data_IF_368882850714
#
_entry.id   IF_368882850714
#
_cell.length_a   1.000
_cell.length_b   1.000
_cell.length_c   1.000
_cell.angle_alpha   90.00
_cell.angle_beta   90.00
_cell.angle_gamma   90.00
#
_symmetry.space_group_name_H-M   'P 1'
#
loop_
_entity.id
_entity.type
_entity.pdbx_description
1 polymer ?
#
# COMPACT_ATOMS: atom_id res chain seq x y z
N UNK A 1 7.97 1.26 -21.75
CA UNK A 1 7.46 -0.15 -21.65
C UNK A 1 6.16 -0.84 -21.79
N UNK A 2 5.67 -1.36 -22.52
CA UNK A 2 4.02 -1.60 -22.56
C UNK A 2 4.22 -2.68 -20.91
N UNK A 3 3.12 -2.51 -20.55
CA UNK A 3 3.04 -3.32 -19.26
C UNK A 3 1.57 -4.64 -19.84
N UNK A 4 1.84 -5.36 -18.43
CA UNK A 4 1.09 -6.54 -19.13
C UNK A 4 -0.53 -6.16 -19.51
N UNK A 5 -1.51 -5.15 -18.81
CA UNK A 5 -2.64 -4.54 -19.19
C UNK A 5 -2.64 -4.11 -20.43
N UNK A 6 -1.37 -3.50 -20.89
CA UNK A 6 -1.22 -2.89 -22.02
C UNK A 6 -1.49 -3.99 -23.34
N UNK A 7 -0.54 -4.92 -23.54
CA UNK A 7 -0.22 -5.96 -23.91
C UNK A 7 -1.81 -6.96 -24.29
N UNK A 8 -2.34 -7.20 -23.28
CA UNK A 8 -3.95 -7.93 -22.45
C UNK A 8 -4.89 -6.84 -23.73
N UNK A 9 -5.18 -5.84 -23.27
CA UNK A 9 -5.93 -5.20 -23.93
C UNK A 9 -5.61 -4.51 -25.17
N UNK A 10 -4.34 -5.02 -25.98
CA UNK A 10 -4.58 -4.70 -27.19
C UNK A 10 -4.56 -6.22 -27.77
N UNK A 11 -4.27 -7.29 -27.11
CA UNK A 11 -4.60 -8.59 -27.97
C UNK A 11 -6.40 -8.96 -27.85
N UNK A 12 -6.86 -8.71 -27.06
CA UNK A 12 -8.50 -8.64 -26.79
C UNK A 12 -8.72 -7.95 -27.67
N UNK A 13 -8.61 -6.88 -28.24
CA UNK A 13 -9.03 -5.83 -28.89
C UNK A 13 -8.88 -6.18 -30.19
N UNK A 14 -8.05 -6.95 -30.92
CA UNK A 14 -7.21 -7.20 -32.04
C UNK A 14 -8.27 -8.70 -32.31
N UNK A 15 -8.32 -9.48 -31.40
CA UNK A 15 -8.71 -10.69 -31.36
C UNK A 15 -10.01 -11.06 -31.56
N UNK A 16 -10.56 -9.90 -30.74
CA UNK A 16 -12.31 -9.62 -30.42
C UNK A 16 -13.07 -8.99 -31.97
N UNK A 17 -12.22 -7.83 -32.45
CA UNK A 17 -12.40 -6.73 -33.46
C UNK A 17 -13.25 -6.00 -32.88
N UNK A 18 -12.80 -5.48 -31.44
CA UNK A 18 -13.77 -4.93 -30.90
C UNK A 18 -13.20 -3.43 -31.36
N UNK A 19 -14.35 -2.17 -31.17
CA UNK A 19 -13.91 -0.80 -31.65
C UNK A 19 -14.09 -0.72 -30.18
N UNK A 20 -12.63 0.71 -30.05
CA UNK A 20 -12.57 1.46 -28.89
C UNK A 20 -12.70 3.02 -29.14
N UNK A 21 -13.40 3.90 -28.73
CA UNK A 21 -12.59 5.26 -29.11
C UNK A 21 -11.42 5.85 -28.81
N UNK A 22 -11.11 6.62 -29.76
CA UNK A 22 -9.52 6.63 -29.64
C UNK A 22 -8.50 5.55 -29.39
N UNK A 23 -8.42 4.13 -29.51
CA UNK A 23 -7.78 3.09 -29.45
C UNK A 23 -7.83 2.51 -30.59
N UNK A 24 -8.96 2.05 -31.18
CA UNK A 24 -9.00 0.84 -31.76
C UNK A 24 -10.46 1.05 -32.90
N UNK A 25 -10.35 0.70 -34.09
CA UNK A 25 -11.15 0.74 -35.50
C UNK A 25 -11.36 0.25 -36.24
N UNK A 26 -12.42 -0.66 -36.91
CA UNK A 26 -12.07 -1.55 -37.44
C UNK A 26 -12.39 -0.59 -39.18
N UNK A 27 -11.06 -0.88 -40.12
CA UNK A 27 -11.00 -0.15 -41.44
C UNK A 27 -11.36 -0.84 -42.41
N UNK A 28 -12.16 -0.38 -43.65
CA UNK A 28 -12.47 -1.22 -44.68
C UNK A 28 -11.48 -1.20 -45.97
N UNK A 29 -11.35 -2.22 -46.48
CA UNK A 29 -10.96 -1.77 -47.45
C UNK A 29 -10.95 -0.93 -48.38
N UNK A 30 -11.99 -0.40 -48.85
CA UNK A 30 -12.86 0.43 -49.75
C UNK A 30 -11.99 2.07 -49.17
N UNK A 31 -12.25 2.37 -47.50
CA UNK A 31 -11.64 3.36 -47.11
C UNK A 31 -10.02 3.52 -46.98
N UNK A 32 -9.25 2.75 -46.96
CA UNK A 32 -7.51 2.32 -47.14
C UNK A 32 -7.36 2.57 -48.62
N UNK A 33 -8.00 2.47 -49.61
CA UNK A 33 -8.09 2.99 -50.85
C UNK A 33 -8.14 4.32 -51.04
N UNK A 34 -9.08 5.21 -50.56
CA UNK A 34 -9.62 6.09 -50.27
C UNK A 34 -8.17 6.95 -50.02
N UNK A 35 -7.61 6.52 -48.67
CA UNK A 35 -6.24 7.05 -48.38
C UNK A 35 -4.88 6.50 -49.06
N UNK A 36 -5.16 5.98 -50.06
CA UNK A 36 -3.67 5.77 -50.99
C UNK A 36 -2.81 4.47 -50.28
N UNK A 37 -4.06 3.64 -49.68
CA UNK A 37 -3.04 2.55 -48.98
C UNK A 37 -2.32 2.93 -47.77
N UNK A 38 -2.50 4.39 -47.48
CA UNK A 38 -1.91 4.71 -46.73
C UNK A 38 -2.07 4.17 -45.26
N UNK A 39 -1.64 3.45 -44.56
CA UNK A 39 -1.79 2.56 -42.90
C UNK A 39 -1.18 3.51 -41.21
N UNK A 40 -1.20 4.44 -42.22
CA UNK A 40 -0.47 5.45 -40.61
C UNK A 40 -2.29 5.96 -39.77
N UNK A 41 -1.66 5.18 -38.50
CA UNK A 41 -3.14 4.81 -37.61
C UNK A 41 -3.69 6.10 -36.99
N UNK A 42 -3.03 7.65 -37.40
CA UNK A 42 -3.85 9.00 -36.85
C UNK A 42 -4.60 9.23 -37.93
N UNK A 43 -4.53 8.60 -39.16
CA UNK A 43 -6.00 8.85 -40.18
C UNK A 43 -6.85 7.74 -40.01
N UNK A 44 -6.91 7.25 -39.18
CA UNK A 44 -8.48 6.81 -39.01
C UNK A 44 -8.40 6.44 -37.36
N UNK A 45 -7.89 6.49 -36.47
CA UNK A 45 -8.00 6.89 -35.48
C UNK A 45 -7.55 8.40 -34.65
N UNK A 46 -8.41 8.94 -34.17
CA UNK A 46 -7.95 9.94 -33.97
C UNK A 46 -8.29 10.10 -31.89
N UNK A 47 -6.58 10.07 -31.57
CA UNK A 47 -6.55 9.86 -29.79
C UNK A 47 -5.92 10.94 -29.11
N UNK A 48 -6.29 12.14 -30.21
CA UNK A 48 -5.98 13.82 -29.42
C UNK A 48 -6.51 13.92 -28.45
N UNK A 49 -6.13 14.32 -27.29
CA UNK A 49 -7.00 14.38 -26.39
C UNK A 49 -7.45 15.58 -26.36
N UNK A 50 -8.72 16.01 -26.00
CA UNK A 50 -9.25 17.52 -26.09
C UNK A 50 -8.16 18.45 -25.59
N UNK A 51 -7.63 19.33 -25.73
CA UNK A 51 -7.22 20.50 -25.43
C UNK A 51 -7.99 21.33 -24.27
N UNK A 52 -7.78 20.94 -22.95
CA UNK A 52 -8.16 21.45 -21.77
C UNK A 52 -7.93 23.20 -21.44
N UNK A 53 -8.93 24.14 -22.25
CA UNK A 53 -8.63 25.16 -22.03
C UNK A 53 -9.14 26.11 -20.88
N UNK A 54 -7.98 26.09 -19.81
CA UNK A 54 -8.21 27.14 -18.38
C UNK A 54 -8.78 28.40 -19.46
N UNK A 55 -10.05 28.46 -18.32
CA UNK A 55 -11.04 29.44 -18.06
C UNK A 55 -10.17 30.85 -17.35
N UNK A 56 -9.89 31.68 -17.64
CA UNK A 56 -9.14 32.69 -17.11
C UNK A 56 -9.92 33.19 -16.53
N UNK A 57 -11.44 33.89 -16.53
CA UNK A 57 -12.47 34.45 -15.66
C UNK A 57 -12.84 33.42 -14.21
N UNK A 58 -13.19 32.22 -14.63
CA UNK A 58 -13.42 31.32 -13.48
C UNK A 58 -12.18 31.60 -12.17
N UNK A 59 -10.88 31.50 -13.23
CA UNK A 59 -9.64 32.26 -12.05
C UNK A 59 -9.55 32.95 -11.47
N UNK A 60 -10.23 33.85 -11.66
CA UNK A 60 -10.14 36.47 -11.52
C UNK A 60 -11.36 35.51 -10.55
N UNK A 61 -12.46 35.20 -10.40
CA UNK A 61 -13.71 35.69 -10.20
C UNK A 61 -14.08 34.86 -9.47
N UNK A 62 -13.76 33.74 -9.38
CA UNK A 62 -14.24 32.15 -8.76
C UNK A 62 -15.35 31.23 -9.31
N UNK A 63 -15.78 30.51 -9.23
CA UNK A 63 -16.66 29.47 -9.39
C UNK A 63 -15.90 28.43 -10.42
N UNK A 64 -17.03 27.47 -10.83
CA UNK A 64 -16.28 26.09 -11.81
C UNK A 64 -17.14 26.86 -13.29
N UNK A 65 -16.43 26.08 -14.36
CA UNK A 65 -17.02 26.15 -15.54
C UNK A 65 -18.32 25.22 -15.30
N UNK A 66 -19.07 25.01 -15.77
CA UNK A 66 -20.28 24.14 -15.80
C UNK A 66 -19.61 22.72 -16.68
N UNK A 67 -18.75 23.02 -17.84
CA UNK A 67 -18.59 22.35 -19.13
C UNK A 67 -17.73 21.30 -18.25
N UNK A 68 -16.75 21.97 -17.37
CA UNK A 68 -15.59 21.33 -16.21
C UNK A 68 -16.44 20.28 -15.76
N UNK A 69 -17.36 20.36 -15.07
CA UNK A 69 -18.74 19.54 -14.26
C UNK A 69 -19.19 18.67 -14.75
N UNK A 70 -19.67 19.32 -16.06
CA UNK A 70 -20.17 17.94 -17.02
C UNK A 70 -19.27 17.07 -18.01
N UNK A 71 -18.36 17.78 -17.65
CA UNK A 71 -17.34 16.13 -18.22
C UNK A 71 -16.57 15.52 -17.56
N UNK A 72 -17.34 15.56 -16.14
CA UNK A 72 -17.25 14.26 -14.94
C UNK A 72 -18.59 13.67 -15.72
N UNK A 73 -19.48 13.61 -16.67
CA UNK A 73 -20.16 12.63 -17.07
C UNK A 73 -19.90 11.61 -16.53
N UNK A 74 -19.18 10.78 -16.71
CA UNK A 74 -19.10 8.93 -16.11
C UNK A 74 -19.35 9.06 -15.07
N UNK A 75 -18.69 9.77 -14.07
CA UNK A 75 -19.06 9.94 -12.87
C UNK A 75 -20.40 10.07 -12.17
N UNK A 76 -21.45 10.95 -12.74
CA UNK A 76 -22.63 11.32 -12.88
C UNK A 76 -23.80 10.47 -13.19
N UNK A 77 -22.95 9.32 -14.00
CA UNK A 77 -24.04 8.66 -13.99
C UNK A 77 -24.10 7.74 -12.97
N UNK A 78 -23.26 7.33 -12.55
CA UNK A 78 -23.05 6.62 -11.21
C UNK A 78 -23.38 6.92 -9.71
N UNK A 79 -23.04 7.71 -9.75
CA UNK A 79 -22.92 9.12 -8.66
C UNK A 79 -24.32 10.61 -8.90
N UNK A 80 -25.29 10.15 -9.68
CA UNK A 80 -26.30 11.36 -9.85
C UNK A 80 -26.53 12.55 -8.83
N UNK A 81 -27.04 11.75 -7.72
CA UNK A 81 -27.15 12.70 -6.53
C UNK A 81 -26.22 13.18 -6.11
N UNK A 82 -24.67 12.87 -5.78
CA UNK A 82 -23.41 13.52 -5.13
C UNK A 82 -23.10 14.57 -6.00
N UNK A 83 -23.51 14.92 -7.37
CA UNK A 83 -23.49 15.99 -7.98
C UNK A 83 -23.75 16.74 -7.79
N UNK A 84 -24.91 17.07 -7.21
CA UNK A 84 -26.62 17.65 -6.63
C UNK A 84 -26.13 18.33 -4.65
N UNK A 85 -25.04 17.65 -4.38
CA UNK A 85 -24.63 17.76 -3.19
C UNK A 85 -23.26 18.58 -3.29
N UNK A 86 -22.45 18.12 -4.10
CA UNK A 86 -21.12 19.17 -4.22
C UNK A 86 -21.51 20.85 -5.10
N UNK A 87 -22.58 20.34 -5.87
CA UNK A 87 -22.42 21.66 -6.90
C UNK A 87 -23.53 22.03 -6.96
N UNK A 88 -23.91 23.83 -6.82
CA UNK A 88 -25.32 24.27 -7.32
C UNK A 88 -24.58 25.18 -8.70
N UNK A 89 -25.95 25.79 -9.09
CA UNK A 89 -25.52 26.54 -10.32
C UNK A 89 -24.99 28.11 -10.02
N UNK A 90 -24.55 28.91 -10.26
CA UNK A 90 -23.66 29.95 -10.14
C UNK A 90 -24.90 30.99 -10.44
N UNK A 91 -25.09 32.22 -10.10
CA UNK A 91 -25.59 33.45 -10.55
C UNK A 91 -24.84 33.64 -11.49
N UNK A 92 -23.75 33.54 -11.88
CA UNK A 92 -22.88 33.48 -13.58
C UNK A 92 -23.41 32.35 -14.20
N UNK A 93 -24.22 32.65 -15.29
CA UNK A 93 -24.42 31.93 -16.78
C UNK A 93 -23.25 31.39 -16.98
N UNK A 94 -23.40 29.75 -17.37
CA UNK A 94 -22.63 28.63 -17.09
C UNK A 94 -20.85 28.69 -16.56
N UNK A 95 -21.85 28.75 -15.41
CA UNK A 95 -20.68 28.53 -14.42
C UNK A 95 -21.45 27.66 -12.86
N UNK A 96 -20.99 26.62 -12.02
CA UNK A 96 -21.02 25.86 -11.14
C UNK A 96 -20.18 26.53 -9.85
N UNK A 97 -21.53 26.49 -8.68
CA UNK A 97 -20.71 27.03 -7.54
C UNK A 97 -20.47 25.86 -6.32
N UNK A 98 -19.39 25.52 -5.88
CA UNK A 98 -19.03 24.51 -4.49
C UNK A 98 -20.25 24.90 -3.41
N UNK A 99 -21.02 24.06 -3.12
CA UNK A 99 -21.42 24.14 -2.14
C UNK A 99 -20.97 23.71 -0.59
N UNK A 100 -19.78 23.30 -0.63
CA UNK A 100 -19.11 22.84 0.47
C UNK A 100 -17.54 23.48 0.47
N UNK A 101 -16.96 23.06 1.74
CA UNK A 101 -15.47 23.65 1.88
C UNK A 101 -14.67 22.44 1.04
N UNK A 102 -14.16 23.14 0.65
CA UNK A 102 -12.90 22.21 -0.02
C UNK A 102 -11.79 20.96 0.69
N UNK A 103 -12.30 21.04 2.02
CA UNK A 103 -11.61 20.44 2.89
C UNK A 103 -12.43 19.22 3.33
N UNK A 104 -13.84 19.63 3.01
CA UNK A 104 -14.61 18.33 3.29
C UNK A 104 -14.90 17.98 2.20
N UNK A 105 -14.83 18.38 0.47
CA UNK A 105 -14.93 17.41 -0.75
C UNK A 105 -14.77 15.85 -0.33
N UNK A 106 -13.68 15.32 0.07
CA UNK A 106 -12.82 14.44 0.22
C UNK A 106 -14.12 13.36 1.08
N UNK A 107 -14.11 13.78 2.24
CA UNK A 107 -14.71 13.34 3.34
C UNK A 107 -16.50 12.92 2.57
N UNK A 108 -16.94 14.05 1.99
CA UNK A 108 -18.54 14.20 1.36
C UNK A 108 -18.48 12.80 0.20
N UNK A 109 -17.76 12.94 -0.18
CA UNK A 109 -17.58 11.87 -1.49
C UNK A 109 -17.69 10.38 -0.77
N UNK A 110 -16.71 9.93 0.05
CA UNK A 110 -16.56 8.69 0.89
C UNK A 110 -17.56 8.65 1.31
N UNK A 111 -18.30 9.33 2.30
CA UNK A 111 -19.31 9.29 3.18
C UNK A 111 -20.84 9.06 2.69
N UNK A 112 -20.96 10.01 0.54
CA UNK A 112 -21.83 9.69 0.22
C UNK A 112 -22.58 8.03 -0.01
N UNK A 113 -23.88 7.83 -0.11
CA UNK A 113 -24.70 6.54 0.09
C UNK A 113 -24.37 6.10 -1.15
N UNK A 114 -24.14 6.94 -2.34
CA UNK A 114 -24.23 6.31 -3.74
C UNK A 114 -22.39 5.71 -4.27
N UNK A 115 -21.67 6.28 -3.21
CA UNK A 115 -20.34 5.92 -3.26
C UNK A 115 -20.03 4.87 -2.22
N UNK A 116 -20.59 4.41 -1.17
CA UNK A 116 -20.28 3.28 -0.75
C UNK A 116 -21.51 2.37 -0.69
N UNK A 117 -22.18 2.30 -1.51
CA UNK A 117 -23.02 1.31 -2.61
C UNK A 117 -22.11 1.05 -3.56
N UNK A 118 -21.51 1.65 -4.68
CA UNK A 118 -20.78 1.21 -5.54
C UNK A 118 -19.23 0.39 -4.99
N UNK A 119 -18.89 1.16 -3.41
CA UNK A 119 -17.75 0.04 -3.23
C UNK A 119 -18.32 -0.81 -2.75
N UNK A 120 -19.63 -1.09 -1.98
CA UNK A 120 -19.74 -2.46 -1.30
C UNK A 120 -20.22 -3.63 -2.80
N UNK A 121 -20.90 -2.88 -4.23
CA UNK A 121 -20.98 -3.58 -4.94
C UNK A 121 -19.36 -4.33 -5.81
N UNK A 122 -18.46 -3.28 -5.88
CA UNK A 122 -17.20 -4.12 -6.50
C UNK A 122 -16.38 -4.83 -5.04
N UNK A 123 -16.50 -4.33 -4.03
CA UNK A 123 -16.19 -5.40 -3.03
C UNK A 123 -17.16 -6.88 -2.99
N UNK A 124 -18.10 -6.62 -3.45
CA UNK A 124 -18.86 -8.44 -3.58
C UNK A 124 -18.33 -9.16 -4.75
N UNK A 125 -18.17 -8.37 -5.83
CA UNK A 125 -17.46 -9.13 -7.39
C UNK A 125 -15.73 -9.30 -6.51
N UNK A 126 -14.93 -8.72 -6.42
CA UNK A 126 -14.29 -9.60 -5.50
C UNK A 126 -14.16 -10.63 -5.03
N UNK A 127 -14.83 -10.48 -3.80
CA UNK A 127 -15.24 -11.62 -2.83
C UNK A 127 -15.95 -12.80 -3.70
N UNK A 128 -16.73 -12.72 -4.96
CA UNK A 128 -17.01 -14.17 -5.57
C UNK A 128 -15.79 -14.64 -6.22
N UNK A 129 -15.18 -13.75 -7.38
CA UNK A 129 -14.07 -14.01 -7.29
C UNK A 129 -13.07 -14.97 -6.52
N UNK A 130 -12.59 -14.37 -5.65
CA UNK A 130 -11.76 -14.61 -4.33
C UNK A 130 -12.20 -15.68 -3.99
N UNK A 131 -13.16 -16.28 -3.75
CA UNK A 131 -14.06 -17.42 -2.75
C UNK A 131 -13.77 -18.57 -4.24
N UNK A 132 -13.92 -18.57 -5.47
CA UNK A 132 -13.46 -19.25 -6.00
C UNK A 132 -12.35 -19.51 -6.37
N UNK A 133 -11.71 -18.58 -6.42
CA UNK A 133 -9.86 -18.70 -6.52
C UNK A 133 -9.45 -19.64 -5.91
N UNK A 134 -9.55 -19.45 -4.03
CA UNK A 134 -9.25 -20.08 -3.31
C UNK A 134 -9.27 -21.37 -3.70
N UNK A 135 -10.37 -22.24 -3.56
CA UNK A 135 -10.69 -23.29 -3.66
C UNK A 135 -9.53 -23.97 -4.74
N UNK A 136 -9.44 -23.38 -6.11
CA UNK A 136 -8.58 -23.85 -7.11
C UNK A 136 -6.98 -23.73 -6.67
N UNK A 137 -6.68 -22.62 -6.10
CA UNK A 137 -5.09 -22.46 -5.41
C UNK A 137 -4.30 -23.30 -4.44
N UNK A 138 -5.63 -23.31 -3.27
CA UNK A 138 -5.49 -24.45 -2.19
C UNK A 138 -5.57 -25.92 -2.85
N UNK A 139 -6.03 -26.29 -4.44
CA UNK A 139 -5.70 -27.13 -4.72
C UNK A 139 -4.71 -27.84 -5.19
N UNK A 140 -3.64 -26.41 -5.48
CA UNK A 140 -2.31 -26.91 -6.56
C UNK A 140 -1.21 -27.85 -5.73
N UNK A 141 -0.77 -28.93 -6.38
CA UNK A 141 0.28 -29.96 -5.97
C UNK A 141 1.66 -29.85 -7.00
N UNK A 142 1.94 -31.25 -7.01
CA UNK A 142 3.07 -31.42 -7.78
C UNK A 142 2.87 -31.53 -9.21
N UNK A 143 1.45 -31.83 -9.96
CA UNK A 143 0.96 -31.75 -11.18
C UNK A 143 0.85 -30.62 -11.73
N UNK A 144 0.56 -30.04 -11.66
CA UNK A 144 -0.25 -27.98 -11.51
C UNK A 144 1.01 -27.18 -12.49
N UNK A 145 0.31 -26.43 -13.56
CA UNK A 145 1.17 -25.81 -13.92
C UNK A 145 0.87 -24.18 -13.91
N UNK A 146 1.95 -23.56 -12.98
CA UNK A 146 2.11 -22.05 -12.90
C UNK A 146 1.33 -21.29 -14.44
N UNK A 147 1.51 -21.76 -15.22
CA UNK A 147 1.16 -20.78 -16.35
C UNK A 147 -0.08 -21.20 -16.54
N UNK A 148 -1.05 -22.18 -16.62
CA UNK A 148 -2.63 -22.54 -16.63
C UNK A 148 -3.19 -21.93 -15.09
N UNK A 149 -2.36 -21.98 -14.15
CA UNK A 149 -2.90 -21.16 -12.81
C UNK A 149 -3.48 -19.85 -13.55
N UNK A 150 -2.71 -19.13 -13.73
CA UNK A 150 -2.63 -17.70 -13.66
C UNK A 150 -3.49 -17.54 -15.10
N UNK A 151 -3.49 -17.89 -15.53
CA UNK A 151 -4.19 -17.81 -17.22
C UNK A 151 -5.82 -17.84 -16.77
N UNK A 152 -6.37 -19.28 -15.87
CA UNK A 152 -7.64 -18.83 -15.57
C UNK A 152 -8.12 -18.30 -14.34
N UNK A 153 -6.97 -17.55 -13.14
CA UNK A 153 -6.96 -16.62 -12.69
C UNK A 153 -7.50 -15.12 -13.32
N UNK A 154 -6.65 -14.69 -14.01
CA UNK A 154 -6.74 -13.57 -14.85
C UNK A 154 -8.15 -14.30 -15.96
N UNK A 155 -8.62 -14.74 -16.90
CA UNK A 155 -9.57 -14.81 -17.39
C UNK A 155 -11.32 -14.78 -16.35
N UNK A 156 -11.06 -15.47 -15.34
CA UNK A 156 -11.72 -15.08 -14.50
C UNK A 156 -12.19 -13.48 -14.33
N UNK A 157 -11.13 -12.93 -13.48
CA UNK A 157 -10.66 -11.69 -13.05
C UNK A 157 -11.27 -10.44 -14.21
N UNK A 158 -10.55 -10.81 -15.02
CA UNK A 158 -11.40 -9.73 -16.30
C UNK A 158 -12.65 -10.09 -16.80
N UNK A 159 -13.62 -11.00 -16.06
CA UNK A 159 -15.03 -11.47 -16.64
C UNK A 159 -15.99 -10.76 -15.77
N UNK A 160 -15.11 -10.68 -14.49
CA UNK A 160 -16.19 -10.29 -13.32
C UNK A 160 -16.16 -8.97 -13.21
N UNK A 161 -14.99 -8.13 -14.02
CA UNK A 161 -15.48 -6.68 -14.21
C UNK A 161 -15.46 -6.17 -15.43
N UNK A 162 -16.00 -7.44 -16.08
CA UNK A 162 -16.21 -6.71 -17.53
C UNK A 162 -17.55 -5.89 -17.55
N UNK A 163 -17.57 -4.62 -18.16
CA UNK A 163 -18.46 -3.45 -18.27
C UNK A 163 -18.86 -2.21 -17.52
N UNK A 164 -17.88 -3.02 -16.28
CA UNK A 164 -18.36 -1.64 -14.85
C UNK A 164 -17.64 -0.27 -15.24
N UNK A 165 -18.83 0.17 -14.62
CA UNK A 165 -18.27 1.59 -15.04
C UNK A 165 -17.54 2.01 -13.81
N UNK A 166 -16.73 3.25 -14.60
CA UNK A 166 -15.10 3.74 -13.28
C UNK A 166 -14.36 2.70 -13.23
N UNK A 167 -14.37 1.65 -13.82
CA UNK A 167 -13.40 0.76 -13.22
C UNK A 167 -12.89 0.01 -14.96
N UNK A 168 -11.64 0.48 -15.04
CA UNK A 168 -11.15 -0.64 -16.26
C UNK A 168 -10.45 -1.89 -16.00
N UNK A 169 -11.32 -3.35 -16.18
CA UNK A 169 -11.06 -4.07 -16.14
C UNK A 169 -9.52 -4.43 -16.38
N UNK A 170 -8.65 -3.95 -17.37
CA UNK A 170 -7.59 -4.04 -17.44
C UNK A 170 -6.30 -3.77 -16.29
N UNK A 171 -6.88 -2.05 -15.85
CA UNK A 171 -6.19 -2.34 -14.53
C UNK A 171 -6.37 -2.91 -13.35
N UNK A 172 -7.26 -3.75 -12.58
CA UNK A 172 -7.43 -4.54 -12.15
C UNK A 172 -6.74 -5.73 -12.74
N UNK A 173 -6.57 -6.44 -14.05
CA UNK A 173 -5.72 -7.35 -14.66
C UNK A 173 -4.30 -6.97 -13.97
N UNK A 174 -3.53 -5.51 -13.87
CA UNK A 174 -2.62 -5.22 -13.75
C UNK A 174 -2.01 -5.43 -12.48
N UNK A 175 -3.10 -5.33 -11.51
CA UNK A 175 -2.37 -5.69 -9.74
C UNK A 175 -2.18 -7.24 -9.71
N UNK A 176 -3.14 -7.94 -10.41
CA UNK A 176 -3.10 -9.23 -10.53
C UNK A 176 -1.82 -9.66 -10.87
N UNK A 177 -0.99 -9.27 -12.43
CA UNK A 177 -0.25 -9.65 -12.89
C UNK A 177 1.06 -8.77 -12.10
N UNK A 178 0.74 -7.75 -11.88
CA UNK A 178 2.17 -7.28 -10.87
C UNK A 178 2.17 -8.56 -9.95
N UNK A 179 1.59 -8.27 -8.89
CA UNK A 179 1.69 -9.43 -7.88
C UNK A 179 2.20 -11.02 -8.54
N UNK A 180 1.22 -11.37 -9.45
CA UNK A 180 1.93 -12.53 -9.80
C UNK A 180 3.50 -12.64 -10.38
N UNK A 181 3.77 -11.43 -11.14
CA UNK A 181 5.17 -11.66 -11.72
C UNK A 181 6.52 -11.40 -10.53
N UNK A 182 5.91 -10.65 -9.47
CA UNK A 182 6.63 -10.13 -8.41
C UNK A 182 6.65 -11.72 -6.99
N UNK A 183 5.90 -12.43 -7.03
CA UNK A 183 5.95 -12.71 -6.13
C UNK A 183 4.91 -14.24 -5.94
N UNK A 184 4.00 -14.63 -6.01
CA UNK A 184 3.25 -15.91 -6.80
C UNK A 184 3.03 -16.71 -8.11
N UNK A 185 4.39 -16.32 -8.89
CA UNK A 185 4.48 -17.36 -9.79
C UNK A 185 5.84 -18.13 -8.52
N UNK A 186 6.60 -17.51 -8.32
CA UNK A 186 8.19 -18.56 -7.52
C UNK A 186 7.39 -19.33 -6.04
N UNK A 187 6.83 -18.44 -5.73
CA UNK A 187 5.71 -19.65 -4.44
C UNK A 187 4.62 -20.52 -5.12
N UNK A 188 4.15 -20.04 -6.25
CA UNK A 188 3.64 -21.28 -7.37
C UNK A 188 4.74 -22.39 -7.52
N UNK A 189 5.99 -22.03 -8.00
CA UNK A 189 6.46 -23.43 -8.46
C UNK A 189 7.60 -23.64 -6.94
N UNK A 190 7.50 -23.27 -6.04
CA UNK A 190 8.04 -23.65 -4.73
C UNK A 190 7.06 -24.91 -4.33
N UNK A 191 5.67 -24.59 -4.78
CA UNK A 191 4.42 -25.20 -3.93
C UNK A 191 4.26 -26.92 -4.85
N UNK A 192 4.65 -26.53 -6.32
CA UNK A 192 4.42 -27.65 -7.25
C UNK A 192 5.89 -28.43 -7.06
N UNK A 193 7.11 -27.77 -6.92
CA UNK A 193 8.12 -28.75 -6.26
C UNK A 193 8.58 -29.30 -5.22
N UNK A 194 7.96 -28.68 -4.16
CA UNK A 194 8.32 -29.32 -3.01
C UNK A 194 7.12 -29.61 -1.52
N UNK A 195 6.27 -29.25 -2.12
CA UNK A 195 4.33 -29.25 -1.77
C UNK A 195 4.30 -28.21 -0.94
N UNK A 196 2.96 -27.74 -0.05
CA UNK A 196 2.73 -27.30 0.69
C UNK A 196 3.48 -27.34 2.17
N UNK A 197 4.73 -27.23 2.42
CA UNK A 197 5.87 -27.33 3.38
C UNK A 197 6.27 -25.98 3.44
N UNK A 198 5.96 -25.31 4.89
CA UNK A 198 7.33 -24.18 5.14
C UNK A 198 8.30 -24.11 5.24
N UNK A 199 9.24 -24.57 4.15
CA UNK A 199 10.76 -24.94 4.45
C UNK A 199 11.79 -23.82 4.95
N UNK A 200 12.29 -23.51 6.13
CA UNK A 200 13.31 -22.99 6.82
C UNK A 200 14.46 -23.09 6.01
N UNK A 201 15.15 -21.89 5.81
CA UNK A 201 16.79 -21.77 5.30
C UNK A 201 17.38 -20.72 6.38
N UNK A 202 18.56 -20.79 6.19
CA UNK A 202 19.81 -20.04 6.36
C UNK A 202 19.86 -19.12 5.67
N UNK A 203 19.54 -17.52 6.08
CA UNK A 203 20.36 -16.63 5.22
C UNK A 203 21.74 -16.06 5.76
N UNK A 204 22.92 -16.10 4.70
CA UNK A 204 24.58 -16.11 4.66
C UNK A 204 24.29 -15.16 3.53
N UNK A 205 25.03 -13.84 4.45
CA UNK A 205 25.27 -12.57 2.72
C UNK A 205 27.14 -12.31 3.04
N UNK A 206 27.22 -12.47 2.11
CA UNK A 206 28.79 -12.04 1.98
C UNK A 206 29.42 -10.87 1.99
N UNK A 207 29.79 -10.19 3.38
CA UNK A 207 30.59 -8.64 3.27
C UNK A 207 31.65 -8.99 2.84
N UNK A 208 32.55 -8.14 2.19
CA UNK A 208 34.07 -8.40 2.10
C UNK A 208 34.88 -9.42 2.22
N UNK A 209 33.75 -10.89 1.35
CA UNK A 209 34.99 -12.11 1.38
C UNK A 209 34.74 -12.57 2.50
N UNK A 210 33.65 -12.02 3.68
CA UNK A 210 33.48 -12.98 4.86
C UNK A 210 31.64 -13.66 4.72
N UNK A 211 31.57 -14.53 4.96
CA UNK A 211 30.13 -14.76 5.69
C UNK A 211 29.35 -14.52 6.51
N UNK A 212 28.15 -13.89 6.02
CA UNK A 212 28.06 -13.35 7.88
C UNK A 212 26.51 -13.78 7.76
N UNK A 213 25.93 -14.40 8.38
CA UNK A 213 24.66 -15.36 8.93
C UNK A 213 23.99 -14.28 9.39
N UNK A 214 22.81 -14.03 9.15
CA UNK A 214 21.71 -13.44 9.37
C UNK A 214 20.11 -13.70 9.61
N UNK A 215 20.67 -14.98 10.14
CA UNK A 215 19.29 -15.40 10.85
C UNK A 215 18.77 -16.46 9.67
N UNK A 216 17.38 -16.85 9.88
CA UNK A 216 16.71 -17.79 8.93
C UNK A 216 15.56 -16.96 8.11
N UNK A 217 15.19 -17.94 7.25
CA UNK A 217 13.83 -17.43 6.55
C UNK A 217 12.94 -18.01 5.66
N UNK A 218 12.33 -17.66 5.12
CA UNK A 218 11.40 -19.03 4.46
C UNK A 218 10.55 -18.69 3.39
N UNK A 219 10.87 -18.72 2.02
CA UNK A 219 10.31 -18.33 1.01
C UNK A 219 8.93 -18.07 1.04
N UNK A 220 8.32 -19.06 0.84
CA UNK A 220 7.14 -19.14 0.81
C UNK A 220 6.06 -18.63 2.13
N UNK A 221 6.48 -18.77 2.96
CA UNK A 221 5.68 -18.33 3.77
C UNK A 221 6.52 -16.86 5.29
N UNK A 222 6.48 -16.42 4.97
CA UNK A 222 7.05 -14.64 5.81
C UNK A 222 6.63 -15.29 6.89
N UNK A 223 7.67 -14.38 7.91
CA UNK A 223 7.51 -14.60 9.20
C UNK A 223 5.90 -13.60 9.82
N UNK A 224 5.93 -12.47 9.00
CA UNK A 224 4.90 -11.44 9.06
C UNK A 224 3.39 -12.47 9.49
N UNK A 225 3.17 -13.13 8.26
CA UNK A 225 1.98 -13.96 8.34
C UNK A 225 2.08 -14.65 9.77
N UNK A 226 2.78 -15.42 9.85
CA UNK A 226 3.13 -16.72 11.04
C UNK A 226 2.91 -15.61 12.28
N UNK A 227 3.55 -14.40 12.88
CA UNK A 227 3.32 -13.64 14.36
C UNK A 227 1.77 -13.11 14.26
N UNK A 228 1.35 -12.65 12.71
CA UNK A 228 -0.06 -12.01 12.66
C UNK A 228 -1.12 -13.20 13.29
N UNK A 229 -0.61 -14.32 12.78
CA UNK A 229 -2.37 -15.36 12.92
C UNK A 229 -1.61 -15.82 14.14
N UNK A 230 -0.56 -16.53 14.87
CA UNK A 230 -0.32 -17.01 15.69
C UNK A 230 0.45 -16.88 17.58
N UNK A 231 1.41 -15.25 17.24
CA UNK A 231 1.70 -14.18 17.89
C UNK A 231 2.04 -13.25 17.83
N UNK A 232 0.31 -13.02 17.85
CA UNK A 232 -0.27 -11.91 17.45
C UNK A 232 0.09 -10.66 18.98
N UNK A 233 0.01 -11.23 20.24
CA UNK A 233 0.14 -10.79 21.82
C UNK A 233 1.58 -10.28 21.86
N UNK A 234 2.24 -11.60 22.04
CA UNK A 234 3.69 -11.56 21.36
C UNK A 234 4.26 -10.07 20.85
N UNK A 235 3.69 -9.90 19.20
CA UNK A 235 4.47 -9.07 18.55
C UNK A 235 3.34 -7.75 19.40
N UNK A 236 2.40 -7.52 19.32
CA UNK A 236 1.91 -6.01 20.64
C UNK A 236 3.00 -5.94 22.11
N UNK A 237 2.99 -6.74 22.26
CA UNK A 237 3.99 -6.87 23.44
C UNK A 237 5.56 -5.96 22.96
N UNK A 238 5.92 -6.29 22.24
CA UNK A 238 7.33 -6.02 21.34
C UNK A 238 6.88 -4.48 21.13
N UNK A 239 5.86 -4.05 20.62
CA UNK A 239 5.53 -2.98 20.05
C UNK A 239 5.41 -1.99 20.85
N UNK A 240 4.27 -2.39 22.29
CA UNK A 240 4.44 -1.37 23.28
C UNK A 240 5.62 -1.39 23.76
N UNK A 241 7.00 -2.03 23.76
CA UNK A 241 8.36 -1.78 24.36
C UNK A 241 9.15 -0.62 23.61
N UNK A 242 8.70 -0.77 22.15
CA UNK A 242 9.17 -0.02 21.23
C UNK A 242 8.90 1.78 21.41
N UNK A 243 7.46 1.72 21.54
CA UNK A 243 6.67 2.55 21.87
C UNK A 243 7.80 3.66 22.81
N UNK A 244 7.87 2.29 24.09
CA UNK A 244 8.32 3.66 25.42
C UNK A 244 9.40 3.47 25.35
N UNK A 245 9.95 3.18 24.45
CA UNK A 245 11.91 3.22 23.96
C UNK A 245 11.71 4.83 23.20
N UNK A 246 10.99 4.67 21.89
CA UNK A 246 10.92 6.34 21.80
C UNK A 246 10.60 7.01 22.63
N UNK A 247 9.21 7.06 23.17
CA UNK A 247 8.90 8.02 24.35
C UNK A 247 10.09 8.83 24.98
N UNK A 248 10.97 7.62 25.53
CA UNK A 248 12.27 7.76 26.35
C UNK A 248 13.03 8.70 25.36
N UNK A 249 13.50 8.34 24.29
CA UNK A 249 14.60 8.97 22.97
C UNK A 249 13.89 10.18 22.98
N UNK A 250 12.52 10.41 23.29
CA UNK A 250 11.79 12.24 22.52
C UNK A 250 12.14 12.82 23.66
N UNK A 251 12.39 12.05 25.26
CA UNK A 251 12.42 12.88 26.62
C UNK A 251 13.49 13.35 26.78
N UNK A 252 14.30 12.38 26.11
CA UNK A 252 16.06 12.85 26.38
C UNK A 252 16.30 14.16 25.40
N UNK A 253 15.87 13.99 24.28
CA UNK A 253 16.04 15.02 23.48
C UNK A 253 15.51 16.37 23.64
N UNK A 254 14.00 16.35 24.25
CA UNK A 254 13.40 17.45 24.91
C UNK A 254 14.27 17.95 26.44
N UNK A 255 14.71 17.24 26.62
CA UNK A 255 15.91 18.00 28.02
C UNK A 255 16.84 18.45 27.47
N UNK A 256 17.50 17.50 26.58
CA UNK A 256 18.60 18.30 25.86
C UNK A 256 18.38 19.65 25.12
N UNK A 257 17.34 19.82 24.72
CA UNK A 257 17.70 21.14 24.05
C UNK A 257 16.83 21.84 24.93
N UNK A 258 15.82 21.97 25.81
CA UNK A 258 15.48 22.71 26.71
C UNK A 258 16.57 23.57 27.59
N UNK A 259 17.50 22.41 28.03
CA UNK A 259 19.04 22.89 28.78
C UNK A 259 20.29 22.91 28.75
N UNK A 260 20.43 23.12 26.86
CA UNK A 260 21.78 23.32 26.29
C UNK A 260 22.12 24.91 25.73
N UNK A 261 21.03 25.72 26.02
CA UNK A 261 21.16 27.17 25.70
C UNK A 261 22.29 27.22 27.22
N UNK A 262 22.46 28.85 26.50
CA UNK A 262 23.73 29.08 27.29
C UNK A 262 23.57 29.17 28.96
N UNK A 263 22.13 29.52 29.14
CA UNK A 263 21.63 29.29 30.80
C UNK A 263 21.67 28.08 31.20
N UNK A 264 21.84 26.98 30.52
CA UNK A 264 21.22 25.95 30.83
C UNK A 264 22.28 24.90 31.16
N UNK A 265 21.89 23.64 32.21
CA UNK A 265 22.79 22.97 32.99
C UNK A 265 23.54 21.99 32.11
N UNK A 266 23.46 21.65 30.99
CA UNK A 266 23.96 20.96 29.60
C UNK A 266 25.07 21.80 29.35
N UNK A 267 25.15 23.08 29.28
CA UNK A 267 25.87 24.12 28.47
C UNK A 267 27.42 23.84 28.72
N UNK A 268 27.50 23.56 29.79
CA UNK A 268 29.24 22.98 30.68
C UNK A 268 29.39 21.61 30.56
N UNK A 269 29.32 21.06 29.43
CA UNK A 269 29.36 19.26 29.48
C UNK A 269 30.34 19.78 27.76
N UNK A 270 31.21 19.28 27.72
CA UNK A 270 31.91 18.61 26.53
C UNK A 270 30.64 17.66 25.98
N UNK A 271 30.35 17.00 26.18
CA UNK A 271 29.38 16.01 25.76
C UNK A 271 28.09 15.40 26.58
N UNK A 272 26.93 15.48 26.75
CA UNK A 272 25.70 14.90 26.97
C UNK A 272 25.79 13.62 27.02
N UNK A 273 26.51 12.89 28.63
CA UNK A 273 26.88 11.33 28.88
C UNK A 273 26.64 10.96 29.90
N UNK A 274 26.33 10.16 30.87
CA UNK A 274 26.63 9.18 31.68
C UNK A 274 27.79 9.61 32.30
N UNK A 275 28.76 9.77 32.40
CA UNK A 275 29.77 9.87 32.82
C UNK A 275 30.11 11.19 33.00
N UNK A 276 29.68 12.47 32.32
CA UNK A 276 30.13 13.50 32.43
C UNK A 276 28.89 13.78 33.43
N UNK A 277 27.98 13.40 33.14
CA UNK A 277 26.42 14.00 33.85
C UNK A 277 27.17 13.54 35.34
N UNK A 278 27.46 11.94 35.79
CA UNK A 278 27.90 12.03 37.07
C UNK A 278 28.74 12.40 37.55
N UNK A 279 29.91 13.19 37.01
CA UNK A 279 30.91 13.92 37.30
C UNK A 279 29.87 15.16 37.84
N UNK A 280 29.96 16.09 36.41
CA UNK A 280 28.81 17.32 37.30
C UNK A 280 28.07 17.13 38.78
N UNK A 281 27.08 16.15 38.82
CA UNK A 281 26.37 15.89 39.90
C UNK A 281 27.10 16.07 40.76
N UNK A 282 28.52 15.32 41.20
CA UNK A 282 29.50 15.20 42.37
C UNK A 282 29.92 16.76 42.93
N UNK A 283 29.85 17.15 41.56
CA UNK A 283 30.48 18.68 41.74
C UNK A 283 29.39 19.90 42.58
N UNK A 284 28.14 19.50 42.13
CA UNK A 284 27.07 19.93 42.08
C UNK A 284 26.75 20.04 43.69
N UNK A 285 27.14 18.77 44.16
CA UNK A 285 26.46 18.65 45.15
C UNK A 285 26.85 19.04 46.47
N UNK A 286 27.96 20.29 45.97
CA UNK A 286 29.33 20.67 46.94
C UNK A 286 28.69 22.48 46.90
N UNK A 287 27.89 22.52 45.59
CA UNK A 287 27.71 24.22 45.12
C UNK A 287 26.34 24.34 45.94
N UNK A 288 26.17 25.62 46.82
CA UNK A 288 25.52 26.18 47.27
C UNK A 288 23.71 26.90 45.71
N UNK A 289 22.62 26.69 46.11
CA UNK A 289 21.60 26.87 44.82
C UNK A 289 21.41 25.68 44.05
N UNK A 290 22.04 24.60 43.83
CA UNK A 290 22.45 23.72 43.15
C UNK A 290 21.06 22.87 43.00
N UNK A 291 20.11 22.79 43.69
CA UNK A 291 18.80 21.77 43.40
C UNK A 291 18.20 21.75 42.27
N UNK A 292 18.23 22.59 41.81
CA UNK A 292 17.34 22.68 39.90
C UNK A 292 18.19 21.71 39.74
N UNK A 293 19.53 22.18 39.21
CA UNK A 293 19.97 21.56 38.17
C UNK A 293 20.63 19.73 38.92
N UNK A 294 20.57 19.51 39.56
CA UNK A 294 20.79 18.13 40.38
C UNK A 294 19.51 17.12 40.06
N UNK A 295 18.23 18.27 40.07
CA UNK A 295 16.99 17.45 39.85
C UNK A 295 17.15 17.10 38.03
N UNK A 296 17.36 18.00 37.25
CA UNK A 296 17.48 18.06 36.03
C UNK A 296 18.00 16.64 35.90
N UNK A 297 19.62 16.40 35.84
CA UNK A 297 20.25 15.88 35.72
C UNK A 297 20.24 14.24 36.37
N UNK A 298 19.21 14.15 37.70
CA UNK A 298 18.98 12.74 37.96
C UNK A 298 17.60 12.43 36.99
N UNK A 299 17.18 13.65 36.72
CA UNK A 299 16.12 12.67 35.54
C UNK A 299 16.41 12.42 34.68
N UNK A 300 17.44 12.79 33.95
CA UNK A 300 18.19 12.44 32.43
C UNK A 300 18.74 11.47 32.72
N UNK A 301 19.47 10.91 34.32
CA UNK A 301 20.31 9.72 34.13
C UNK A 301 19.17 8.64 34.58
N UNK A 302 18.06 9.13 35.15
CA UNK A 302 16.66 7.88 35.13
C UNK A 302 16.37 7.47 33.80
N UNK A 303 15.97 8.75 33.08
CA UNK A 303 15.77 8.40 31.21
C UNK A 303 16.95 7.07 31.13
N UNK A 304 18.44 7.76 31.11
CA UNK A 304 19.27 7.13 30.03
C UNK A 304 19.14 5.59 30.69
N UNK A 305 18.73 5.32 32.21
CA UNK A 305 19.03 4.01 32.84
C UNK A 305 17.62 3.34 31.68
N UNK A 306 16.63 3.95 31.79
CA UNK A 306 15.64 3.28 31.61
C UNK A 306 15.50 3.11 30.24
N UNK A 307 15.78 3.73 29.16
CA UNK A 307 15.94 3.60 27.89
C UNK A 307 16.98 1.88 27.63
N UNK A 308 18.22 2.45 28.64
CA UNK A 308 19.19 1.03 28.63
C UNK A 308 18.61 -0.39 28.68
N UNK A 309 17.41 -0.13 29.99
CA UNK A 309 16.74 -1.51 29.87
C UNK A 309 15.50 -1.65 28.86
N UNK A 310 14.78 -0.89 28.44
CA UNK A 310 13.63 -0.87 27.28
C UNK A 310 15.19 -1.15 26.30
N UNK A 311 15.69 -1.04 25.83
CA UNK A 311 16.69 -1.53 24.81
C UNK A 311 17.14 -3.00 24.55
N UNK A 312 17.21 -3.38 26.36
CA UNK A 312 17.54 -5.08 26.86
C UNK A 312 16.35 -5.44 26.66
N UNK A 313 14.91 -5.08 27.42
CA UNK A 313 13.57 -6.13 26.78
C UNK A 313 13.27 -6.29 25.83
N UNK A 314 13.66 -5.28 24.89
CA UNK A 314 13.72 -5.03 23.17
C UNK A 314 14.19 -6.34 23.05
N UNK A 315 15.56 -6.53 23.27
CA UNK A 315 16.72 -7.32 22.46
C UNK A 315 15.83 -8.87 22.70
N UNK A 316 15.63 -9.04 24.28
CA UNK A 316 15.11 -10.41 24.62
C UNK A 316 14.04 -10.76 23.97
N UNK A 317 12.92 -9.77 23.74
CA UNK A 317 11.78 -10.75 23.62
C UNK A 317 11.49 -10.50 21.67
N UNK A 318 12.26 -9.84 21.19
CA UNK A 318 12.86 -9.88 19.60
C UNK A 318 13.35 -11.06 19.86
N UNK A 319 14.25 -12.04 20.46
CA UNK A 319 15.02 -13.04 20.36
C UNK A 319 14.32 -13.98 21.05
N UNK A 320 13.14 -14.21 22.15
CA UNK A 320 12.06 -14.79 22.47
C UNK A 320 11.17 -15.02 21.14
N UNK A 321 10.21 -14.25 20.69
CA UNK A 321 9.80 -14.53 19.78
C UNK A 321 10.14 -14.97 18.15
N UNK A 322 11.61 -14.93 18.16
CA UNK A 322 12.23 -15.19 16.98
C UNK A 322 12.45 -17.05 17.11
N UNK A 323 12.86 -17.12 17.73
CA UNK A 323 12.53 -18.43 18.83
C UNK A 323 11.53 -19.26 18.64
N UNK A 324 10.14 -18.58 19.50
CA UNK A 324 9.12 -19.38 19.07
C UNK A 324 8.26 -19.43 17.79
N UNK A 325 8.79 -18.50 16.34
CA UNK A 325 8.86 -18.70 15.19
C UNK A 325 9.34 -19.55 14.89
N UNK A 326 10.43 -20.02 14.85
CA UNK A 326 11.42 -20.65 14.35
C UNK A 326 11.09 -22.21 15.29
N UNK A 327 10.25 -22.63 16.23
CA UNK A 327 9.76 -23.77 16.75
C UNK A 327 8.66 -23.93 16.02
N UNK A 328 7.95 -23.24 15.72
CA UNK A 328 6.07 -22.93 15.18
C UNK A 328 6.68 -23.76 13.49
N UNK A 329 7.57 -23.14 12.88
CA UNK A 329 7.26 -23.72 11.64
C UNK A 329 7.46 -25.01 11.01
N UNK A 330 8.32 -25.94 11.74
CA UNK A 330 8.42 -27.39 11.33
C UNK A 330 6.89 -28.03 12.06
N UNK A 331 5.95 -27.44 12.53
CA UNK A 331 5.08 -27.59 12.89
C UNK A 331 3.54 -27.28 12.09
N UNK A 332 3.82 -26.55 11.23
CA UNK A 332 2.83 -25.89 10.32
C UNK A 332 2.39 -27.24 9.48
N UNK A 333 0.88 -27.61 9.45
CA UNK A 333 0.31 -28.60 8.66
C UNK A 333 0.31 -27.75 7.20
N UNK A 334 0.29 -28.77 6.12
CA UNK A 334 -0.08 -28.38 4.83
C UNK A 334 -1.14 -27.17 4.71
N UNK A 335 -1.95 -27.67 5.69
CA UNK A 335 -3.39 -26.90 5.42
C UNK A 335 -3.20 -24.97 6.14
N UNK A 336 -2.38 -25.42 7.06
CA UNK A 336 -2.10 -24.03 7.98
C UNK A 336 -1.16 -23.46 7.01
N UNK A 337 0.01 -24.04 6.06
CA UNK A 337 0.52 -23.63 4.99
C UNK A 337 -0.43 -23.00 4.10
N UNK A 338 -1.63 -23.89 3.36
CA UNK A 338 -2.32 -23.04 2.46
C UNK A 338 -3.09 -21.40 2.99
N UNK A 339 -3.75 -21.96 4.12
CA UNK A 339 -4.18 -20.37 4.30
C UNK A 339 -3.23 -19.75 4.57
N UNK A 340 -1.73 -19.59 5.19
CA UNK A 340 -1.15 -18.59 5.11
C UNK A 340 -0.78 -17.40 3.99
N UNK A 341 -0.86 -18.95 3.10
CA UNK A 341 -0.37 -18.89 1.41
C UNK A 341 -1.12 -17.63 1.00
N UNK A 342 -2.34 -18.57 0.83
CA UNK A 342 -3.50 -18.27 -0.33
C UNK A 342 -4.21 -17.09 0.91
N UNK A 343 -4.53 -17.07 1.88
CA UNK A 343 -5.96 -16.36 2.33
C UNK A 343 -5.28 -15.11 2.80
N UNK A 344 -4.03 -15.37 3.61
CA UNK A 344 -3.39 -14.38 4.60
C UNK A 344 -2.35 -13.53 3.54
N UNK A 345 -1.63 -14.04 2.30
CA UNK A 345 -0.41 -13.27 1.84
C UNK A 345 -1.30 -12.90 0.53
N UNK A 346 -1.49 -14.28 -0.48
CA UNK A 346 -1.87 -13.77 -1.82
C UNK A 346 -3.01 -12.78 -1.66
N UNK A 347 -4.13 -13.63 -1.29
CA UNK A 347 -5.62 -12.77 -1.78
C UNK A 347 -5.53 -11.70 -0.59
N UNK A 348 -5.13 -11.90 0.24
CA UNK A 348 -5.20 -10.25 1.07
C UNK A 348 -4.62 -8.96 0.37
N UNK A 349 -3.24 -9.06 0.04
CA UNK A 349 -2.64 -8.23 -0.86
C UNK A 349 -3.12 -8.11 -2.19
N UNK A 350 -3.70 -8.78 -2.87
CA UNK A 350 -4.60 -8.58 -3.87
C UNK A 350 -6.20 -7.87 -4.03
N UNK A 351 -6.64 -8.28 -2.82
CA UNK A 351 -7.50 -7.78 -2.07
C UNK A 351 -7.09 -6.02 -1.95
N UNK A 352 -6.15 -5.85 -1.26
CA UNK A 352 -5.63 -4.39 -0.76
C UNK A 352 -5.14 -3.31 -2.00
N UNK A 353 -4.26 -4.05 -2.44
CA UNK A 353 -4.74 -3.68 -4.36
C UNK A 353 -5.65 -3.29 -5.41
N UNK A 354 -6.27 -3.82 -5.09
CA UNK A 354 -7.50 -3.49 -5.88
C UNK A 354 -8.82 -2.27 -5.05
N UNK A 355 -8.62 -2.91 -3.73
CA UNK A 355 -9.22 -1.50 -2.68
C UNK A 355 -8.75 -0.18 -3.05
N UNK A 356 -7.28 -0.54 -2.82
CA UNK A 356 -7.00 1.32 -3.21
C UNK A 356 -7.38 1.70 -4.56
N UNK A 357 -6.91 1.15 -5.57
CA UNK A 357 -7.30 1.60 -7.24
C UNK A 357 -9.01 1.72 -6.88
N UNK A 358 -10.09 1.26 -6.25
CA UNK A 358 -11.54 1.79 -5.56
C UNK A 358 -11.29 2.86 -5.40
N UNK A 359 -10.45 3.70 -3.97
CA UNK A 359 -10.58 4.45 -3.89
C UNK A 359 -9.90 5.48 -4.50
N UNK A 360 -8.38 5.64 -5.23
CA UNK A 360 -8.19 6.60 -6.41
C UNK A 360 -9.19 7.00 -6.77
N UNK A 361 -10.45 6.29 -7.72
CA UNK A 361 -11.41 6.63 -8.43
C UNK A 361 -12.20 8.27 -8.12
N UNK A 362 -12.26 8.63 -6.51
CA UNK A 362 -12.66 9.28 -5.65
C UNK A 362 -11.60 10.42 -5.58
N UNK A 363 -10.57 10.56 -6.02
CA UNK A 363 -9.46 11.54 -5.34
C UNK A 363 -9.11 12.38 -6.84
#
# INVERSE_FOLDING_TARGET
>A
RLREQDIKKITDVFNDFIEVDGFSRMVSVVEIEQNEYNLNIPRYIDSTDTVDIQDIEAHLRGDIPTVDVDDLGEYWKVYPTLKNSLFDASERNKYSTLKIDKDVIKNTIFTHSEFVKFQKEMDNIFDIWKNQSITELKAIDTGSKPKDIIAELAHRLLASYDDRNLIDKYDIYQYLMTYWNETMQDDCYIIVFDGWVAKTHRVIEVKKKKEVDKGWDCDLVPKDLVISRYFKDEQNALNALEEEKETIETQLTEMEEEHSGEDGCFSDLDKVNKGNINARLKELKTEEDADQDIEIFSSYLSLMDNLAKAKKSIKTATAELDALLYAKYPTLTPNEVKTLVVDDKWMATIENDISNEIDQISQ
#
